data_IF_618334474461
#
_entry.id   IF_618334474461
#
_cell.length_a   1.000
_cell.length_b   1.000
_cell.length_c   1.000
_cell.angle_alpha   90.00
_cell.angle_beta   90.00
_cell.angle_gamma   90.00
#
_symmetry.space_group_name_H-M   'P 1'
#
loop_
_entity.id
_entity.type
_entity.pdbx_description
1 polymer ?
#
# COMPACT_ATOMS: atom_id res chain seq x y z
N UNK A 1 -0.39 36.84 12.92
CA UNK A 1 0.15 35.44 13.64
C UNK A 1 -0.47 34.19 12.91
N UNK A 2 0.66 33.73 11.72
CA UNK A 2 0.15 32.10 11.57
C UNK A 2 0.65 31.27 11.87
N UNK A 3 -0.32 30.40 12.47
CA UNK A 3 -0.46 29.12 13.06
C UNK A 3 -0.04 28.11 11.77
N UNK A 4 1.24 27.85 12.34
CA UNK A 4 2.04 26.85 11.14
C UNK A 4 1.75 25.48 12.28
N UNK A 5 0.99 25.11 11.22
CA UNK A 5 0.67 22.99 11.63
C UNK A 5 1.73 22.34 11.49
N UNK A 6 1.80 21.92 12.54
CA UNK A 6 3.23 21.27 13.27
C UNK A 6 3.53 19.39 12.72
N UNK A 7 2.56 19.31 11.94
CA UNK A 7 2.70 17.82 11.53
C UNK A 7 3.27 17.75 10.09
N UNK A 8 3.67 18.57 9.63
CA UNK A 8 4.68 18.35 7.83
C UNK A 8 6.23 18.95 8.23
N UNK A 9 7.18 18.22 9.12
CA UNK A 9 8.15 17.75 9.37
C UNK A 9 8.83 17.48 7.83
N UNK A 10 9.03 17.47 6.94
CA UNK A 10 9.61 17.52 5.71
C UNK A 10 11.21 18.00 6.46
N UNK A 11 11.96 16.61 6.52
CA UNK A 11 13.74 16.40 6.50
C UNK A 11 14.15 15.87 5.44
N UNK A 12 14.53 17.02 4.51
CA UNK A 12 15.63 16.95 3.69
C UNK A 12 16.80 16.29 3.98
N UNK A 13 17.39 15.69 3.18
CA UNK A 13 18.68 14.77 3.29
C UNK A 13 19.71 15.53 2.21
N UNK A 14 20.50 15.81 2.67
CA UNK A 14 21.62 16.33 1.57
C UNK A 14 21.99 15.29 0.01
N UNK A 15 21.06 14.65 0.25
CA UNK A 15 21.37 13.57 -1.16
C UNK A 15 20.37 13.15 -1.97
N UNK A 16 19.37 14.26 -1.88
CA UNK A 16 18.16 14.73 -2.71
C UNK A 16 17.13 13.47 -2.20
N UNK A 17 16.89 12.74 -1.04
CA UNK A 17 16.12 11.75 -1.06
C UNK A 17 14.84 12.45 -0.57
N UNK A 18 13.61 12.97 -0.43
CA UNK A 18 12.88 13.08 0.57
C UNK A 18 12.86 11.82 1.48
N UNK A 19 12.70 11.95 3.17
CA UNK A 19 12.25 10.98 4.01
C UNK A 19 11.15 11.59 4.13
N UNK A 20 9.99 10.15 3.52
CA UNK A 20 9.09 10.13 3.68
C UNK A 20 8.53 10.07 5.34
N UNK A 21 7.89 11.04 5.39
CA UNK A 21 6.90 10.77 6.95
C UNK A 21 6.38 9.50 6.82
N UNK A 22 5.86 8.94 7.79
CA UNK A 22 5.09 7.72 7.72
C UNK A 22 3.73 8.29 7.73
N UNK A 23 3.62 8.47 6.35
CA UNK A 23 1.43 8.66 5.78
C UNK A 23 0.54 7.68 6.69
N UNK A 24 0.41 8.29 7.57
CA UNK A 24 -1.21 7.82 8.36
C UNK A 24 -2.11 7.60 7.29
N UNK A 25 -2.97 6.62 6.94
CA UNK A 25 -3.76 5.79 6.23
C UNK A 25 -5.24 5.96 7.51
N UNK A 26 -5.93 6.76 7.27
CA UNK A 26 -7.15 6.84 8.06
C UNK A 26 -8.38 6.95 7.61
N UNK A 27 -9.43 6.28 7.58
CA UNK A 27 -11.27 6.27 6.39
C UNK A 27 -11.73 5.42 7.75
N UNK A 28 -13.10 5.85 7.40
CA UNK A 28 -14.16 5.04 8.45
C UNK A 28 -14.22 3.92 7.84
N UNK A 29 -14.56 2.52 8.39
CA UNK A 29 -14.81 1.43 8.23
C UNK A 29 -15.51 1.14 7.27
N UNK A 30 -16.53 1.73 6.82
CA UNK A 30 -17.61 1.59 5.73
C UNK A 30 -16.66 1.39 4.17
N UNK A 31 -15.53 1.58 3.95
CA UNK A 31 -14.82 1.89 2.76
C UNK A 31 -14.48 0.31 2.77
N UNK A 32 -14.07 -0.29 3.88
CA UNK A 32 -13.72 -1.76 3.95
C UNK A 32 -14.67 -2.61 3.66
N UNK A 33 -15.88 -1.91 3.40
CA UNK A 33 -17.49 -2.89 2.45
C UNK A 33 -17.44 -3.08 1.33
N UNK A 34 -16.60 -2.90 0.67
CA UNK A 34 -16.48 -2.10 -0.36
C UNK A 34 -15.14 -2.79 -1.32
N UNK A 35 -15.43 -3.89 -2.53
CA UNK A 35 -14.79 -4.79 -3.22
C UNK A 35 -14.09 -3.93 -3.88
N UNK A 36 -12.79 -3.99 -4.09
CA UNK A 36 -11.41 -2.86 -5.27
C UNK A 36 -11.62 -3.84 -6.15
N UNK A 37 -12.83 -4.44 -6.68
CA UNK A 37 -12.73 -5.21 -8.11
C UNK A 37 -11.17 -4.77 -9.15
N UNK A 38 -10.77 -5.64 -9.24
CA UNK A 38 -9.76 -5.97 -10.65
C UNK A 38 -8.30 -4.58 -10.33
N UNK A 39 -8.63 -4.15 -9.03
CA UNK A 39 -7.73 -3.27 -8.98
C UNK A 39 -6.37 -4.03 -9.13
N UNK A 40 -5.19 -4.16 -9.19
CA UNK A 40 -4.03 -4.18 -9.24
C UNK A 40 -3.08 -3.46 -7.95
N UNK A 41 -2.03 -4.57 -7.41
CA UNK A 41 -1.46 -3.96 -6.29
C UNK A 41 -0.90 -2.37 -6.25
N UNK A 42 -0.70 -1.98 -7.80
CA UNK A 42 -0.16 -0.44 -8.38
C UNK A 42 -1.30 0.45 -8.01
N UNK A 43 -2.38 0.13 -8.57
CA UNK A 43 -3.82 0.88 -8.55
C UNK A 43 -4.49 1.16 -6.88
N UNK A 44 -4.14 0.28 -6.16
CA UNK A 44 -4.24 -0.10 -4.85
C UNK A 44 -3.61 1.21 -4.05
N UNK A 45 -1.92 0.86 -4.84
CA UNK A 45 -0.91 2.24 -3.71
C UNK A 45 -1.49 3.22 -3.96
N UNK A 46 -2.07 3.44 -5.46
CA UNK A 46 -1.91 4.87 -5.91
C UNK A 46 -3.86 5.56 -5.07
N UNK A 47 -4.34 4.63 -4.91
CA UNK A 47 -6.11 5.11 -4.40
C UNK A 47 -5.54 5.36 -2.85
N UNK A 48 -4.53 4.33 -2.16
CA UNK A 48 -4.63 4.76 -1.01
C UNK A 48 -3.70 5.99 -0.46
N UNK A 49 -2.23 6.05 -1.29
CA UNK A 49 -1.68 7.39 -1.37
C UNK A 49 -2.70 8.95 -1.19
N UNK A 50 -3.80 8.42 -2.08
CA UNK A 50 -4.39 9.76 -2.48
C UNK A 50 -5.46 9.64 -1.10
N UNK A 51 -6.11 8.83 -0.79
CA UNK A 51 -6.79 9.10 0.92
C UNK A 51 -5.74 9.79 1.92
N UNK A 52 -4.55 9.24 1.87
CA UNK A 52 -3.89 9.24 2.58
C UNK A 52 -3.83 10.75 2.94
N UNK A 53 -4.29 11.42 1.80
CA UNK A 53 -3.50 13.42 2.00
C UNK A 53 -4.80 13.95 2.06
N UNK A 54 -5.67 13.08 1.55
CA UNK A 54 -7.56 13.75 1.21
C UNK A 54 -8.25 13.61 2.56
N UNK A 55 -7.72 13.24 3.70
CA UNK A 55 -8.47 13.04 4.87
C UNK A 55 -9.08 14.69 5.74
N UNK A 56 -9.27 15.33 6.07
CA UNK A 56 -9.46 16.14 6.69
C UNK A 56 -9.68 17.62 5.95
N UNK A 57 -9.90 17.34 4.46
CA UNK A 57 -9.42 18.68 3.13
C UNK A 57 -10.95 18.92 2.94
N UNK A 58 -12.19 18.37 3.82
CA UNK A 58 -13.39 18.62 3.16
C UNK A 58 -13.65 18.49 1.67
N UNK A 59 -14.12 19.24 0.66
CA UNK A 59 -14.92 19.09 -0.59
C UNK A 59 -13.58 20.41 -1.28
N UNK A 60 -12.61 20.52 -0.93
CA UNK A 60 -11.91 20.93 -1.19
C UNK A 60 -10.46 20.04 -2.46
N UNK A 61 -10.54 21.05 -3.36
CA UNK A 61 -9.63 20.62 -4.16
C UNK A 61 -8.61 20.33 -3.68
N UNK A 62 -7.84 19.00 -3.86
CA UNK A 62 -6.54 18.46 -3.31
C UNK A 62 -5.33 18.41 -4.82
N UNK A 63 -4.54 19.10 -4.98
CA UNK A 63 -3.16 18.75 -5.67
C UNK A 63 -2.37 18.18 -5.51
N UNK A 64 -1.87 16.92 -5.94
CA UNK A 64 -0.51 16.54 -6.08
C UNK A 64 -0.11 16.38 -7.37
N UNK A 65 1.64 16.66 -7.06
CA UNK A 65 2.38 16.33 -7.95
C UNK A 65 2.51 14.97 -8.63
N UNK A 66 3.18 14.58 -9.60
CA UNK A 66 3.09 13.51 -10.25
C UNK A 66 4.41 12.98 -9.59
N UNK A 67 5.62 13.73 -9.13
CA UNK A 67 6.54 13.15 -8.28
C UNK A 67 5.86 12.74 -6.85
N UNK A 68 5.40 13.44 -6.34
CA UNK A 68 4.83 13.10 -5.39
C UNK A 68 3.74 12.19 -5.00
N UNK A 69 3.17 11.55 -5.54
CA UNK A 69 1.95 10.71 -6.07
C UNK A 69 3.20 9.54 -6.48
N UNK A 70 4.31 9.22 -7.17
CA UNK A 70 4.90 8.71 -7.56
C UNK A 70 5.77 7.66 -6.33
N UNK A 71 6.34 8.94 -5.65
CA UNK A 71 6.95 8.65 -4.02
C UNK A 71 6.05 7.84 -2.79
N UNK A 72 4.57 8.76 -2.84
CA UNK A 72 3.70 8.22 -1.76
C UNK A 72 3.20 6.75 -1.97
N UNK A 73 3.05 6.42 -3.18
CA UNK A 73 2.82 4.98 -3.84
C UNK A 73 4.07 3.94 -4.62
N UNK A 74 5.44 4.29 -3.92
CA UNK A 74 6.06 3.71 -3.85
C UNK A 74 6.36 2.94 -5.55
N UNK A 75 5.30 3.88 -6.76
CA UNK A 75 5.78 4.08 -8.43
C UNK A 75 7.19 4.11 -8.81
N UNK A 76 7.70 2.57 -9.44
CA UNK A 76 8.97 2.36 -9.94
C UNK A 76 8.89 2.83 -11.08
N UNK A 77 7.89 2.82 -12.13
CA UNK A 77 8.02 2.70 -13.40
C UNK A 77 9.10 4.27 -13.97
N UNK A 78 9.55 4.52 -14.52
CA UNK A 78 10.12 5.67 -14.84
C UNK A 78 9.48 6.66 -16.13
N UNK A 79 8.73 6.06 -16.76
CA UNK A 79 8.02 6.75 -18.14
C UNK A 79 6.81 7.78 -17.35
N UNK A 80 7.01 8.95 -17.61
CA UNK A 80 5.68 9.69 -17.38
C UNK A 80 4.07 8.86 -17.85
N UNK A 81 4.46 8.87 -19.56
CA UNK A 81 3.30 8.49 -19.88
C UNK A 81 2.47 7.19 -19.32
N UNK A 82 3.45 6.37 -18.85
CA UNK A 82 2.51 4.98 -18.65
C UNK A 82 2.65 5.19 -17.13
N UNK A 83 2.66 6.14 -15.67
CA UNK A 83 1.97 6.71 -15.06
C UNK A 83 0.89 7.22 -14.99
N UNK A 84 0.79 8.28 -16.18
CA UNK A 84 -0.58 8.47 -16.63
C UNK A 84 -1.71 8.06 -17.19
N UNK A 85 -1.09 6.83 -17.90
CA UNK A 85 -2.09 5.26 -18.04
C UNK A 85 -2.51 5.03 -16.73
N UNK A 86 -1.70 4.48 -15.91
CA UNK A 86 -1.93 3.85 -14.71
C UNK A 86 -2.68 4.83 -13.90
N UNK A 87 -2.73 6.07 -13.50
CA UNK A 87 -3.67 6.85 -13.30
C UNK A 87 -4.60 7.05 -13.69
N UNK A 88 -4.83 7.55 -14.85
CA UNK A 88 -6.07 6.82 -15.76
C UNK A 88 -6.95 5.85 -14.98
N UNK A 89 -6.23 5.20 -15.36
CA UNK A 89 -6.89 3.16 -15.35
C UNK A 89 -7.44 3.14 -14.13
N UNK A 90 -6.80 3.83 -12.89
CA UNK A 90 -7.09 3.64 -11.51
C UNK A 90 -8.72 4.39 -11.45
N UNK A 91 -8.05 5.94 -11.79
CA UNK A 91 -9.69 6.83 -11.44
C UNK A 91 -10.81 6.25 -12.33
N UNK A 92 -10.68 5.48 -13.51
CA UNK A 92 -11.75 4.98 -14.36
C UNK A 92 -12.75 3.99 -13.47
N UNK A 93 -11.55 3.42 -12.77
CA UNK A 93 -12.12 2.13 -11.95
C UNK A 93 -12.50 2.81 -10.61
N UNK A 94 -12.12 3.70 -10.13
CA UNK A 94 -12.88 4.35 -8.83
C UNK A 94 -13.80 4.79 -9.45
N UNK A 95 -14.35 5.93 -10.49
CA UNK A 95 -15.70 6.16 -10.78
C UNK A 95 -16.61 5.20 -10.93
N UNK A 96 -16.04 3.84 -11.25
CA UNK A 96 -17.04 2.77 -11.21
C UNK A 96 -17.54 2.21 -9.35
N UNK A 97 -16.78 2.77 -8.82
CA UNK A 97 -16.73 2.23 -7.23
C UNK A 97 -18.04 2.98 -6.70
N UNK A 98 -18.85 2.66 -6.21
CA UNK A 98 -20.48 2.95 -5.81
C UNK A 98 -20.57 2.59 -4.25
N UNK A 99 -20.65 3.36 -3.19
CA UNK A 99 -20.79 3.10 -1.70
C UNK A 99 -22.61 3.76 -2.13
N UNK A 100 -22.69 2.76 -1.11
CA UNK A 100 -23.81 2.66 -1.08
C UNK A 100 -24.43 2.18 0.48
N UNK A 101 -25.62 3.21 1.27
CA UNK A 101 -26.06 3.70 2.42
C UNK A 101 -27.41 2.92 2.10
N UNK A 102 -27.57 2.05 3.35
CA UNK A 102 -28.87 1.54 3.32
C UNK A 102 -29.54 1.87 4.65
N UNK A 103 -31.11 1.81 4.81
CA UNK A 103 -31.70 2.45 6.16
C UNK A 103 -31.91 1.13 6.68
N UNK A 104 -32.37 1.33 8.13
CA UNK A 104 -32.49 -0.29 8.69
C UNK A 104 -33.27 -0.91 7.76
N UNK A 105 -34.42 -0.07 7.79
CA UNK A 105 -36.01 -0.94 6.79
C UNK A 105 -35.40 -1.20 5.70
N UNK A 106 -34.26 -1.03 5.50
CA UNK A 106 -33.83 -1.40 3.58
C UNK A 106 -34.69 -0.40 2.82
N UNK A 107 -35.79 0.16 2.87
CA UNK A 107 -36.33 0.95 1.95
C UNK A 107 -35.56 2.06 1.66
N UNK A 108 -35.09 3.04 2.16
CA UNK A 108 -34.17 4.06 1.79
C UNK A 108 -32.76 3.73 1.40
N UNK A 109 -32.07 3.77 0.10
CA UNK A 109 -31.17 3.47 -0.58
C UNK A 109 -30.69 4.83 -1.14
N UNK A 110 -29.34 5.30 -0.93
CA UNK A 110 -28.57 5.93 -1.55
C UNK A 110 -26.95 5.48 -2.26
N UNK A 111 -27.00 6.12 -3.43
CA UNK A 111 -25.89 5.58 -3.93
C UNK A 111 -25.04 6.70 -4.42
N UNK A 112 -23.85 6.73 -4.21
CA UNK A 112 -22.96 7.98 -4.05
C UNK A 112 -21.33 7.34 -4.91
N UNK A 113 -20.58 8.27 -5.98
CA UNK A 113 -19.33 8.23 -5.96
C UNK A 113 -18.40 8.31 -4.73
N UNK A 114 -16.99 8.38 -4.82
CA UNK A 114 -16.41 9.00 -3.92
C UNK A 114 -15.92 10.34 -4.57
N UNK A 115 -15.55 10.69 -5.36
CA UNK A 115 -14.72 11.43 -6.30
C UNK A 115 -15.47 12.12 -7.05
N UNK A 116 -15.68 13.56 -7.27
CA UNK A 116 -16.56 14.09 -8.33
C UNK A 116 -15.19 15.03 -9.54
N UNK A 117 -14.39 15.32 -8.96
CA UNK A 117 -13.49 15.52 -10.24
C UNK A 117 -11.86 14.54 -9.52
N UNK A 118 -11.17 14.55 -11.41
CA UNK A 118 -10.02 14.10 -11.37
C UNK A 118 -9.26 14.61 -12.79
N UNK A 119 -8.55 15.64 -12.24
CA UNK A 119 -8.12 16.45 -13.52
C UNK A 119 -6.30 15.97 -13.76
N UNK A 120 -6.21 15.42 -14.70
CA UNK A 120 -4.58 14.87 -14.95
C UNK A 120 -4.10 16.05 -15.99
N UNK A 121 -2.92 16.93 -15.48
CA UNK A 121 -2.34 17.97 -16.23
C UNK A 121 -0.58 17.22 -17.19
N UNK A 122 -0.49 16.93 -17.43
CA UNK A 122 0.91 16.02 -17.94
C UNK A 122 1.44 17.04 -18.67
N UNK A 123 0.81 18.00 -19.43
CA UNK A 123 1.97 18.62 -20.57
C UNK A 123 2.74 20.22 -19.35
N UNK A 124 2.04 20.49 -18.47
CA UNK A 124 2.84 21.48 -17.43
C UNK A 124 4.58 20.95 -16.92
N UNK A 125 5.10 21.64 -16.93
CA UNK A 125 6.50 21.94 -16.65
C UNK A 125 6.33 21.10 -15.42
N UNK A 126 5.27 21.46 -14.27
CA UNK A 126 5.12 20.26 -13.08
C UNK A 126 4.07 19.93 -13.33
N UNK A 127 4.13 18.28 -13.80
CA UNK A 127 2.78 17.30 -13.97
C UNK A 127 2.25 17.42 -12.30
N UNK A 128 0.54 17.40 -12.87
CA UNK A 128 -0.01 17.28 -11.64
C UNK A 128 -1.60 17.11 -11.60
N UNK A 129 -2.16 16.62 -10.57
CA UNK A 129 -3.46 16.19 -10.66
C UNK A 129 -4.13 16.92 -9.60
N UNK A 130 -5.51 17.11 -10.20
CA UNK A 130 -6.08 17.83 -9.08
C UNK A 130 -7.70 16.67 -8.58
N UNK A 131 -7.93 16.88 -7.42
CA UNK A 131 -8.60 16.04 -6.85
C UNK A 131 -9.80 16.42 -5.94
N UNK A 132 -11.11 15.80 -6.47
CA UNK A 132 -12.47 16.56 -5.40
C UNK A 132 -13.11 15.27 -5.06
N UNK A 133 -12.95 15.32 -3.44
CA UNK A 133 -14.26 14.29 -3.05
C UNK A 133 -15.99 15.10 -3.23
N UNK A 134 -16.59 13.62 -3.56
CA UNK A 134 -18.32 14.20 -3.29
C UNK A 134 -18.47 14.46 -1.90
N UNK A 135 -19.07 15.34 -1.65
CA UNK A 135 -19.47 15.83 -0.59
C UNK A 135 -19.94 14.74 0.62
N UNK A 136 -20.83 13.70 -0.22
CA UNK A 136 -22.14 13.01 0.46
C UNK A 136 -20.51 11.49 0.75
N UNK A 137 -19.24 11.67 0.32
CA UNK A 137 -18.26 10.67 0.73
C UNK A 137 -17.34 11.05 1.39
N UNK A 138 -17.83 12.77 2.27
CA UNK A 138 -16.78 13.19 3.26
C UNK A 138 -16.70 12.49 4.60
N UNK A 139 -18.08 11.81 4.79
CA UNK A 139 -18.26 11.07 6.43
C UNK A 139 -16.46 10.13 6.19
N UNK A 140 -16.51 9.55 4.95
CA UNK A 140 -15.74 8.18 4.93
C UNK A 140 -14.23 8.96 5.48
N UNK A 141 -13.87 10.17 5.23
CA UNK A 141 -12.39 10.56 4.95
C UNK A 141 -12.30 11.84 6.24
N UNK A 142 -13.95 12.48 6.82
CA UNK A 142 -13.92 14.01 7.38
C UNK A 142 -14.72 13.21 8.69
N UNK A 143 -13.83 13.70 10.06
CA UNK A 143 -14.95 13.73 11.40
C UNK A 143 -15.46 12.10 11.48
N UNK A 144 -14.50 11.25 11.86
CA UNK A 144 -14.20 9.85 12.35
C UNK A 144 -14.55 9.58 13.15
N UNK A 145 -16.02 9.08 13.89
CA UNK A 145 -16.21 8.55 15.47
C UNK A 145 -15.24 7.33 15.25
N UNK A 146 -15.70 6.55 14.18
CA UNK A 146 -14.35 5.15 14.45
C UNK A 146 -13.73 5.30 12.85
N UNK A 147 -12.52 4.43 12.74
CA UNK A 147 -11.88 4.48 12.05
C UNK A 147 -10.92 3.09 11.39
N UNK A 148 -10.38 2.93 10.43
CA UNK A 148 -9.48 1.96 10.53
C UNK A 148 -8.19 2.85 10.24
N UNK A 149 -6.96 2.69 10.60
CA UNK A 149 -5.74 3.05 10.26
C UNK A 149 -4.55 2.08 10.39
N UNK A 150 -3.80 2.72 9.83
CA UNK A 150 -2.55 2.46 9.04
C UNK A 150 -1.06 3.03 8.53
N UNK A 151 -0.23 2.64 8.47
CA UNK A 151 0.93 2.89 7.99
C UNK A 151 0.95 3.01 6.38
N UNK A 152 0.97 4.04 5.50
CA UNK A 152 0.97 3.64 4.05
C UNK A 152 2.22 2.88 3.62
N UNK A 153 2.93 2.98 4.27
CA UNK A 153 4.21 2.22 4.00
C UNK A 153 4.23 0.71 3.71
N UNK A 154 3.41 0.13 5.30
CA UNK A 154 2.85 -0.94 5.36
C UNK A 154 1.93 -1.73 3.84
N UNK A 155 1.18 -1.07 3.57
CA UNK A 155 0.69 -1.15 2.61
C UNK A 155 0.93 -1.13 1.51
N UNK A 156 1.68 -0.49 0.92
CA UNK A 156 2.61 -0.15 -0.37
C UNK A 156 3.01 -1.23 -0.66
N UNK A 157 4.24 -1.92 0.49
CA UNK A 157 5.08 -2.76 0.32
C UNK A 157 4.74 -4.28 0.49
N UNK A 158 3.55 -4.07 0.51
CA UNK A 158 2.54 -5.79 0.10
C UNK A 158 2.67 -5.69 -1.30
N UNK A 159 2.67 -7.32 -2.09
CA UNK A 159 3.00 -7.32 -3.37
C UNK A 159 1.42 -8.06 -4.14
N UNK A 160 0.60 -8.63 -3.24
CA UNK A 160 -0.59 -9.13 -3.66
C UNK A 160 -1.51 -8.60 -3.22
N UNK A 161 -2.49 -8.17 -4.54
CA UNK A 161 -3.41 -7.22 -4.13
C UNK A 161 -4.55 -8.55 -3.33
N UNK A 162 -4.67 -9.03 -2.60
CA UNK A 162 -5.16 -10.14 -2.32
C UNK A 162 -4.54 -9.70 -0.48
N UNK A 163 -3.45 -9.77 -0.37
CA UNK A 163 -2.69 -9.09 0.69
C UNK A 163 -3.42 -8.19 1.22
N UNK A 164 -3.16 -7.18 0.14
CA UNK A 164 -3.40 -5.88 0.23
C UNK A 164 -4.72 -5.68 0.88
N UNK A 165 -5.95 -6.18 0.44
CA UNK A 165 -7.10 -6.23 0.78
C UNK A 165 -7.22 -7.04 2.01
N UNK A 166 -7.07 -8.23 2.46
CA UNK A 166 -6.86 -8.65 3.87
C UNK A 166 -6.27 -7.68 4.62
N UNK A 167 -5.39 -7.54 4.51
CA UNK A 167 -4.67 -6.24 5.00
C UNK A 167 -5.44 -5.57 5.99
N UNK A 168 -6.41 -4.93 4.81
CA UNK A 168 -7.37 -3.29 5.60
C UNK A 168 -8.34 -3.84 6.24
N UNK A 169 -8.70 -4.92 5.71
CA UNK A 169 -9.88 -5.90 6.57
C UNK A 169 -9.44 -6.28 7.97
N UNK A 170 -8.59 -7.01 8.08
CA UNK A 170 -8.01 -7.32 10.00
C UNK A 170 -7.14 -5.51 10.29
N UNK A 171 -6.85 -4.74 9.92
CA UNK A 171 -6.62 -3.47 10.34
C UNK A 171 -8.25 -2.73 11.29
N UNK A 172 -9.53 -3.59 10.10
CA UNK A 172 -10.28 -2.87 11.27
C UNK A 172 -11.15 -3.78 12.57
N UNK A 173 -10.03 -4.72 12.28
CA UNK A 173 -10.17 -5.60 13.83
C UNK A 173 -9.26 -6.13 14.39
N UNK A 174 -8.51 -4.89 14.58
CA UNK A 174 -6.38 -4.38 15.19
C UNK A 174 -6.84 -4.43 17.13
N UNK A 175 -7.65 -3.87 17.46
CA UNK A 175 -7.50 -3.88 18.74
C UNK A 175 -8.31 -5.37 19.20
N UNK A 176 -9.16 -5.99 18.66
CA UNK A 176 -9.73 -7.07 18.72
C UNK A 176 -8.51 -8.80 18.89
N UNK A 177 -7.85 -8.60 17.24
CA UNK A 177 -6.97 -9.29 17.19
C UNK A 177 -7.59 -11.04 16.54
N UNK A 178 -8.84 -10.86 16.46
CA UNK A 178 -9.92 -12.00 15.31
C UNK A 178 -10.61 -11.19 14.32
N UNK A 179 -10.32 -11.86 13.26
CA UNK A 179 -11.50 -11.86 12.60
C UNK A 179 -12.26 -13.12 11.96
N UNK A 180 -13.38 -12.89 11.81
CA UNK A 180 -13.89 -14.33 10.80
C UNK A 180 -14.81 -13.72 9.77
N UNK A 181 -14.71 -13.83 8.20
CA UNK A 181 -15.14 -13.73 7.09
C UNK A 181 -15.75 -15.11 6.39
N UNK A 182 -17.26 -14.79 6.40
CA UNK A 182 -18.13 -15.76 5.62
C UNK A 182 -17.75 -16.15 4.30
N UNK A 183 -17.57 -17.34 3.66
CA UNK A 183 -16.66 -17.56 2.44
C UNK A 183 -17.27 -16.85 1.34
N UNK A 184 -18.26 -16.65 1.24
CA UNK A 184 -18.56 -15.68 0.70
C UNK A 184 -18.49 -14.49 0.56
N UNK A 185 -18.50 -13.60 1.62
CA UNK A 185 -17.88 -12.06 2.02
C UNK A 185 -16.18 -12.25 1.57
N UNK A 186 -15.82 -13.65 2.23
CA UNK A 186 -13.99 -13.57 1.82
C UNK A 186 -13.54 -13.56 0.16
N UNK A 187 -14.84 -14.20 -0.50
CA UNK A 187 -14.73 -14.29 -1.89
C UNK A 187 -14.77 -13.18 -2.80
N UNK A 188 -16.17 -12.36 -2.21
CA UNK A 188 -16.37 -11.49 -2.90
C UNK A 188 -15.47 -10.22 -2.39
N UNK A 189 -15.00 -9.77 -0.82
CA UNK A 189 -14.32 -8.47 -0.89
C UNK A 189 -12.88 -8.61 -1.13
N UNK A 190 -12.45 -9.83 -1.80
CA UNK A 190 -10.65 -10.05 -1.94
C UNK A 190 -11.05 -10.43 -3.17
N UNK A 191 -11.91 -10.18 -4.49
CA UNK A 191 -12.27 -10.24 -5.70
C UNK A 191 -11.94 -11.53 -6.21
N UNK A 192 -12.08 -12.26 -5.71
CA UNK A 192 -11.14 -14.10 -5.55
C UNK A 192 -12.27 -14.68 -7.27
N UNK A 193 -11.75 -14.69 -8.13
CA UNK A 193 -12.25 -15.20 -9.57
C UNK A 193 -13.58 -16.48 -9.69
N UNK A 194 -14.15 -16.82 -9.79
CA UNK A 194 -15.46 -17.48 -9.86
C UNK A 194 -14.20 -18.65 -10.51
N UNK A 195 -13.70 -18.82 -11.32
CA UNK A 195 -12.99 -20.56 -11.27
C UNK A 195 -12.54 -21.26 -10.21
N UNK A 196 -12.02 -20.27 -8.75
CA UNK A 196 -11.39 -20.68 -7.76
C UNK A 196 -12.11 -21.00 -7.18
N UNK A 197 -13.95 -20.80 -6.72
CA UNK A 197 -15.05 -20.97 -5.83
C UNK A 197 -15.12 -22.50 -5.73
N UNK A 198 -15.06 -23.15 -6.71
CA UNK A 198 -15.02 -24.38 -6.62
C UNK A 198 -13.46 -25.64 -6.52
N UNK A 199 -12.12 -24.84 -6.16
CA UNK A 199 -11.04 -25.34 -6.31
C UNK A 199 -10.38 -25.00 -5.13
N UNK A 200 -10.32 -25.22 -3.81
CA UNK A 200 -10.13 -25.30 -2.52
C UNK A 200 -8.20 -25.19 -2.89
N UNK A 201 -8.04 -26.08 -3.31
CA UNK A 201 -6.09 -25.83 -3.52
C UNK A 201 -5.97 -24.68 -4.51
N UNK A 202 -6.63 -23.82 -5.34
CA UNK A 202 -5.96 -22.85 -5.90
C UNK A 202 -6.43 -21.48 -5.02
N UNK A 203 -7.75 -21.27 -3.85
CA UNK A 203 -7.63 -20.71 -3.09
C UNK A 203 -6.47 -21.15 -2.45
N UNK A 204 -6.49 -22.20 -1.76
CA UNK A 204 -4.43 -22.12 -0.89
C UNK A 204 -3.43 -21.47 -1.84
N UNK A 205 -3.41 -21.88 -2.58
CA UNK A 205 -2.01 -21.38 -3.02
C UNK A 205 -2.22 -20.12 -3.97
N UNK A 206 -3.33 -19.46 -4.62
CA UNK A 206 -3.28 -18.04 -4.91
C UNK A 206 -3.81 -17.11 -4.07
N UNK A 207 -4.15 -17.35 -3.06
CA UNK A 207 -4.86 -16.50 -2.44
C UNK A 207 -4.37 -16.36 -0.62
N UNK A 208 -4.66 -17.70 -0.33
CA UNK A 208 -4.21 -17.45 1.21
C UNK A 208 -2.76 -17.89 1.70
N UNK A 209 -2.09 -18.35 0.64
CA UNK A 209 -0.52 -18.39 0.66
C UNK A 209 0.27 -17.02 0.85
N UNK A 210 0.20 -16.05 -0.48
CA UNK A 210 0.44 -14.71 -0.08
C UNK A 210 -0.01 -14.26 0.79
N UNK A 211 -1.64 -14.12 1.66
CA UNK A 211 -2.05 -13.36 2.28
C UNK A 211 -1.03 -14.00 3.85
N UNK A 212 -0.70 -15.00 3.78
CA UNK A 212 0.68 -15.62 5.00
C UNK A 212 1.54 -15.57 5.06
N UNK A 213 2.27 -15.02 4.17
CA UNK A 213 3.84 -15.05 3.56
C UNK A 213 3.79 -13.35 3.67
N UNK A 214 2.94 -12.80 3.53
CA UNK A 214 2.97 -11.14 3.24
C UNK A 214 2.34 -10.48 4.65
N UNK A 215 1.36 -10.99 5.50
CA UNK A 215 1.17 -10.21 6.40
C UNK A 215 1.90 -10.91 7.92
N UNK A 216 2.12 -11.94 7.93
CA UNK A 216 2.45 -12.10 9.31
C UNK A 216 3.74 -11.53 9.94
N UNK A 217 4.69 -10.90 9.44
CA UNK A 217 5.64 -9.67 9.33
C UNK A 217 4.91 -8.44 10.29
N UNK A 218 3.32 -8.09 9.34
CA UNK A 218 2.59 -7.32 10.43
C UNK A 218 1.94 -7.99 11.51
N UNK A 219 1.27 -8.65 11.44
CA UNK A 219 0.49 -9.08 12.78
C UNK A 219 0.84 -10.53 13.40
N UNK A 220 1.46 -10.09 14.33
CA UNK A 220 1.91 -10.76 15.30
C UNK A 220 1.09 -11.58 15.93
N UNK A 221 2.01 -12.68 15.36
CA UNK A 221 0.94 -14.29 15.44
C UNK A 221 0.46 -14.85 14.99
N UNK A 222 0.24 -13.84 13.61
CA UNK A 222 -0.84 -14.59 12.74
C UNK A 222 -1.68 -16.10 12.56
N UNK A 223 -2.21 -16.38 12.58
CA UNK A 223 -3.03 -17.82 12.32
C UNK A 223 -3.81 -17.19 11.23
N UNK A 224 -4.20 -18.19 9.99
CA UNK A 224 -5.35 -18.51 9.16
C UNK A 224 -5.68 -19.80 9.25
N UNK A 225 -7.41 -19.48 9.15
CA UNK A 225 -7.68 -21.07 9.33
C UNK A 225 -8.91 -20.90 9.00
N UNK A 226 -9.09 -22.36 8.30
CA UNK A 226 -10.61 -22.51 7.46
C UNK A 226 -11.65 -22.91 8.68
N UNK A 227 -13.24 -22.24 8.60
CA UNK A 227 -13.74 -23.10 9.01
C UNK A 227 -14.75 -24.01 8.20
N UNK A 228 -15.46 -25.11 9.13
CA UNK A 228 -15.67 -26.42 8.60
C UNK A 228 -17.19 -26.11 8.74
N UNK A 229 -17.88 -26.47 7.75
CA UNK A 229 -19.85 -26.43 8.46
C UNK A 229 -19.94 -28.11 8.56
N UNK A 230 -21.13 -28.31 9.78
CA UNK A 230 -21.05 -29.98 10.20
C UNK A 230 -21.82 -30.91 8.80
N UNK A 231 -21.50 -30.50 7.49
CA UNK A 231 -22.34 -31.16 6.55
C UNK A 231 -21.42 -32.26 5.94
N UNK A 232 -21.92 -33.22 5.20
CA UNK A 232 -21.25 -34.35 4.46
C UNK A 232 -20.19 -33.54 3.30
N UNK A 233 -18.65 -34.04 3.91
CA UNK A 233 -17.59 -33.63 3.12
C UNK A 233 -16.88 -32.11 4.03
N UNK A 234 -17.75 -31.90 4.89
CA UNK A 234 -17.13 -30.42 5.94
C UNK A 234 -17.04 -29.42 4.45
N UNK A 235 -17.59 -28.74 4.14
CA UNK A 235 -17.71 -27.91 3.16
C UNK A 235 -17.01 -26.40 4.19
N UNK A 236 -16.36 -25.67 3.11
CA UNK A 236 -15.32 -24.70 4.03
C UNK A 236 -16.54 -23.54 4.11
N UNK A 237 -17.21 -22.96 5.39
CA UNK A 237 -17.74 -21.99 5.29
C UNK A 237 -17.19 -20.57 5.49
N UNK A 238 -16.24 -20.55 5.58
CA UNK A 238 -15.31 -18.81 6.21
C UNK A 238 -13.91 -19.07 6.23
N UNK A 239 -13.53 -17.97 6.86
CA UNK A 239 -11.84 -18.15 6.96
C UNK A 239 -11.55 -17.28 8.30
N UNK A 240 -10.75 -17.76 9.10
CA UNK A 240 -10.58 -17.07 10.57
C UNK A 240 -9.18 -16.78 10.13
N UNK A 241 -8.96 -15.51 11.01
CA UNK A 241 -7.57 -14.84 11.51
C UNK A 241 -7.54 -14.51 12.47
N UNK A 242 -6.33 -14.65 13.48
CA UNK A 242 -6.35 -14.68 14.53
C UNK A 242 -4.92 -13.96 14.79
N UNK A 243 -4.17 -12.72 15.68
CA UNK A 243 -3.19 -12.49 16.06
C UNK A 243 -3.08 -11.83 17.28
N UNK A 244 -2.09 -11.23 17.33
CA UNK A 244 -2.01 -10.51 18.94
C UNK A 244 -2.96 -9.26 18.57
N UNK A 245 -3.42 -8.66 19.46
CA UNK A 245 -4.03 -7.25 19.40
C UNK A 245 -2.92 -6.16 20.00
N UNK A 246 -3.75 -5.04 19.31
CA UNK A 246 -2.48 -3.82 19.33
C UNK A 246 -3.90 -3.42 20.67
N UNK A 247 -2.92 -2.52 21.41
CA UNK A 247 -3.30 -2.02 22.65
C UNK A 247 -4.62 -0.78 21.82
N UNK A 248 -5.63 -0.58 22.96
CA UNK A 248 -6.59 0.70 22.22
C UNK A 248 -6.06 2.07 22.22
N UNK A 249 -5.01 2.08 23.23
CA UNK A 249 -4.59 3.47 23.07
C UNK A 249 -3.04 3.18 22.37
N UNK A 250 -3.20 2.60 21.43
CA UNK A 250 -1.69 2.41 20.80
C UNK A 250 -1.95 3.67 19.68
N UNK A 251 -1.34 4.86 20.27
CA UNK A 251 -1.66 6.28 19.72
C UNK A 251 -0.68 5.97 18.47
N UNK A 252 -1.28 6.62 17.45
CA UNK A 252 -0.71 6.82 15.83
C UNK A 252 0.72 6.54 15.99
N UNK A 253 1.23 6.19 14.60
CA UNK A 253 2.37 5.35 14.43
C UNK A 253 3.62 6.39 15.42
N UNK A 254 3.18 7.40 16.22
CA UNK A 254 4.45 7.80 16.56
C UNK A 254 4.80 7.31 17.84
N UNK A 255 4.39 6.71 18.77
CA UNK A 255 4.15 5.77 19.83
C UNK A 255 4.39 4.01 19.96
N UNK A 256 4.27 3.45 19.04
CA UNK A 256 3.87 2.06 18.66
C UNK A 256 5.48 1.48 18.77
N UNK A 257 4.99 -0.03 18.91
CA UNK A 257 6.26 -0.70 18.95
C UNK A 257 6.75 -1.31 17.51
N UNK A 258 6.54 -0.73 16.26
CA UNK A 258 6.87 -0.52 15.01
C UNK A 258 7.77 1.16 14.74
N UNK A 259 6.93 1.94 15.62
CA UNK A 259 7.79 3.08 15.92
C UNK A 259 9.07 3.13 16.86
N UNK A 260 9.53 2.26 17.63
CA UNK A 260 10.66 2.34 18.65
C UNK A 260 11.75 1.73 17.48
N UNK A 261 10.83 0.14 16.65
CA UNK A 261 11.39 -0.39 15.84
C UNK A 261 12.17 0.28 14.68
N UNK A 262 11.22 1.46 14.06
CA UNK A 262 11.56 2.27 12.96
C UNK A 262 12.69 3.42 13.43
N UNK A 263 12.54 3.85 14.72
CA UNK A 263 13.30 4.53 15.35
C UNK A 263 14.56 4.35 15.38
N UNK A 264 14.85 2.86 15.89
CA UNK A 264 16.56 1.98 16.51
C UNK A 264 16.54 2.47 14.92
N UNK A 265 15.84 1.75 13.64
CA UNK A 265 16.63 1.54 12.73
C UNK A 265 16.73 2.78 12.11
N UNK A 266 16.12 4.05 12.07
CA UNK A 266 16.83 5.09 11.73
C UNK A 266 17.76 5.85 12.22
N UNK A 267 17.88 5.65 13.46
CA UNK A 267 19.16 6.24 14.34
C UNK A 267 20.33 4.97 13.76
N UNK A 268 20.47 3.90 13.63
CA UNK A 268 21.70 2.63 13.50
C UNK A 268 21.74 3.21 12.11
N UNK A 269 20.57 3.85 10.78
CA UNK A 269 21.06 4.01 9.53
C UNK A 269 22.25 5.53 9.35
N UNK A 270 21.33 6.39 10.20
CA UNK A 270 21.91 7.73 10.51
C UNK A 270 23.28 7.75 11.41
N UNK A 271 23.44 7.13 12.39
CA UNK A 271 24.48 7.33 12.75
C UNK A 271 25.88 7.02 12.35
N UNK A 272 26.22 8.14 12.54
CA UNK A 272 28.13 8.64 11.87
C UNK A 272 29.43 7.64 12.56
N UNK A 273 28.83 7.25 13.61
CA UNK A 273 29.92 6.89 14.17
C UNK A 273 30.10 5.25 14.15
N UNK A 274 29.38 4.89 13.62
CA UNK A 274 29.30 3.01 13.17
C UNK A 274 29.64 2.90 12.26
N UNK A 275 30.40 1.95 11.64
CA UNK A 275 30.93 1.36 10.12
C UNK A 275 29.57 0.83 9.38
N UNK A 276 29.36 0.27 8.28
CA UNK A 276 28.14 0.01 7.81
C UNK A 276 28.39 -1.39 7.83
N UNK A 277 29.12 -2.19 8.45
CA UNK A 277 28.89 -3.23 8.59
C UNK A 277 28.38 -3.61 10.15
N UNK A 278 28.87 -2.44 11.12
CA UNK A 278 28.12 -2.49 12.73
C UNK A 278 26.54 -2.04 12.40
N UNK A 279 26.26 -0.99 11.49
CA UNK A 279 24.91 -1.15 11.33
C UNK A 279 24.30 -1.83 10.18
N UNK A 280 24.69 -2.87 9.68
CA UNK A 280 24.16 -3.93 9.18
C UNK A 280 23.62 -5.31 10.69
N UNK A 281 24.70 -5.47 11.03
CA UNK A 281 24.51 -6.52 12.22
C UNK A 281 23.61 -5.56 13.36
N UNK A 282 23.53 -4.47 13.76
CA UNK A 282 22.52 -3.46 14.21
C UNK A 282 21.24 -3.93 13.86
N UNK A 283 21.19 -3.85 12.43
CA UNK A 283 19.71 -3.67 11.52
C UNK A 283 19.01 -5.56 11.95
N UNK A 284 19.83 -6.10 11.80
CA UNK A 284 19.98 -7.84 11.86
C UNK A 284 18.75 -7.69 13.55
N UNK A 285 19.88 -7.25 14.24
CA UNK A 285 19.36 -7.88 15.93
C UNK A 285 17.98 -6.71 15.65
N UNK A 286 17.58 -5.79 15.22
CA UNK A 286 16.43 -5.21 15.53
C UNK A 286 15.64 -5.44 14.51
N UNK A 287 15.65 -6.24 13.85
CA UNK A 287 14.78 -7.38 13.06
C UNK A 287 14.61 -8.53 13.30
N UNK A 288 15.03 -9.28 14.34
CA UNK A 288 15.48 -10.22 14.61
C UNK A 288 16.16 -11.06 13.36
N UNK A 289 16.68 -11.02 12.89
CA UNK A 289 17.08 -11.54 11.61
C UNK A 289 18.14 -12.44 12.19
N UNK A 290 19.29 -13.34 11.37
CA UNK A 290 20.47 -13.99 11.58
C UNK A 290 21.48 -13.12 11.04
N UNK A 291 22.47 -13.12 11.88
CA UNK A 291 23.93 -12.18 11.92
C UNK A 291 24.18 -12.22 10.53
N UNK A 292 24.32 -10.86 10.05
CA UNK A 292 25.07 -11.15 8.68
C UNK A 292 23.32 -11.20 7.12
N UNK A 293 22.40 -11.13 7.62
CA UNK A 293 21.31 -11.31 6.62
C UNK A 293 21.66 -10.09 6.03
N UNK A 294 20.90 -8.66 6.65
CA UNK A 294 21.47 -7.88 5.82
C UNK A 294 22.89 -7.38 4.79
N UNK A 295 23.54 -7.67 5.76
CA UNK A 295 25.33 -7.61 4.92
C UNK A 295 24.91 -8.36 3.64
N UNK A 296 24.29 -9.29 3.40
CA UNK A 296 24.26 -10.48 2.39
C UNK A 296 23.14 -10.19 1.62
N UNK A 297 22.40 -8.88 2.01
CA UNK A 297 21.38 -8.66 1.18
C UNK A 297 21.55 -7.23 0.49
N UNK A 298 22.60 -6.35 1.33
CA UNK A 298 23.08 -5.10 0.96
C UNK A 298 23.88 -5.60 -0.77
N UNK A 299 24.88 -6.63 -0.68
CA UNK A 299 26.04 -6.86 -0.92
C UNK A 299 25.51 -7.48 -2.43
N UNK A 300 24.51 -8.43 -2.22
CA UNK A 300 23.28 -8.67 -3.48
C UNK A 300 23.18 -7.30 -4.20
N UNK A 301 22.23 -6.46 -3.63
CA UNK A 301 21.96 -5.55 -4.72
C UNK A 301 22.63 -4.99 -5.06
N UNK A 302 23.65 -4.65 -4.17
CA UNK A 302 25.03 -3.42 -5.00
C UNK A 302 26.14 -4.16 -6.05
N UNK A 303 26.07 -5.58 -5.85
CA UNK A 303 26.59 -6.40 -6.94
C UNK A 303 25.12 -6.67 -8.59
N UNK A 304 24.03 -6.33 -8.33
CA UNK A 304 23.46 -6.57 -9.24
C UNK A 304 23.05 -5.19 -9.88
N UNK A 305 23.52 -3.63 -8.70
CA UNK A 305 23.23 -2.86 -9.84
C UNK A 305 24.75 -2.47 -10.76
N UNK A 306 25.87 -2.91 -9.89
CA UNK A 306 27.09 -2.80 -10.89
C UNK A 306 27.14 -3.63 -12.35
N UNK A 307 26.53 -4.96 -12.11
CA UNK A 307 26.10 -5.97 -13.07
C UNK A 307 24.79 -5.23 -14.50
N UNK A 308 24.12 -4.23 -13.43
CA UNK A 308 23.23 -3.11 -14.81
C UNK A 308 23.96 -2.12 -15.35
N UNK A 309 24.83 -1.85 -14.35
CA UNK A 309 25.50 -0.73 -15.61
C UNK A 309 26.51 -1.25 -16.20
N UNK A 310 27.14 -2.35 -15.95
CA UNK A 310 27.67 -2.75 -17.15
C UNK A 310 27.11 -3.33 -18.40
N UNK A 311 26.33 -4.05 -17.81
CA UNK A 311 25.41 -4.28 -19.37
C UNK A 311 24.70 -2.86 -19.70
N UNK A 312 24.15 -2.28 -19.33
CA UNK A 312 23.59 -0.82 -19.65
C UNK A 312 24.92 -0.24 -21.00
N UNK A 313 25.96 0.19 -20.12
CA UNK A 313 27.32 0.23 -20.97
C UNK A 313 27.63 -0.39 -21.80
N UNK A 314 27.77 -1.69 -22.05
CA UNK A 314 27.61 -2.77 -23.03
C UNK A 314 27.16 -2.27 -24.08
N UNK A 315 25.52 -2.37 -23.82
CA UNK A 315 24.36 -1.96 -24.41
C UNK A 315 24.60 -0.43 -25.59
N UNK A 316 24.75 0.32 -24.80
CA UNK A 316 25.59 2.02 -25.56
C UNK A 316 26.39 1.67 -26.09
N UNK A 317 27.43 0.99 -26.00
CA UNK A 317 28.63 0.68 -27.48
C UNK A 317 28.26 0.23 -28.42
N UNK A 318 26.98 -1.19 -28.06
CA UNK A 318 26.97 -2.17 -29.21
C UNK A 318 25.95 -0.54 -29.88
N UNK A 319 25.35 -0.05 -29.54
CA UNK A 319 24.13 0.70 -30.53
C UNK A 319 24.88 1.77 -30.82
N UNK A 320 26.08 2.38 -30.43
CA UNK A 320 27.12 3.32 -31.46
C UNK A 320 27.86 2.99 -32.01
N UNK A 321 28.18 1.85 -32.08
CA UNK A 321 28.85 0.73 -33.01
C UNK A 321 28.35 0.35 -34.28
N UNK A 322 26.87 -0.15 -33.69
CA UNK A 322 25.84 -0.08 -35.12
C UNK A 322 25.19 0.97 -35.65
N UNK A 323 25.51 2.17 -35.16
CA UNK A 323 25.34 3.66 -35.66
C UNK A 323 26.16 3.97 -36.99
N UNK A 324 28.01 3.69 -36.47
CA UNK A 324 29.14 4.14 -36.97
C UNK A 324 28.90 2.89 -38.05
N UNK A 325 28.48 1.91 -38.23
CA UNK A 325 28.50 0.60 -39.14
C UNK A 325 27.28 1.28 -40.13
N UNK A 326 25.95 1.54 -40.17
CA UNK A 326 25.11 2.29 -40.95
C UNK A 326 25.14 3.68 -41.84
N UNK A 327 26.11 4.44 -41.11
CA UNK A 327 26.36 5.57 -41.32
C UNK A 327 27.76 5.56 -42.73
N UNK A 328 28.28 4.66 -42.64
CA UNK A 328 29.32 4.13 -43.89
C UNK A 328 28.99 3.77 -45.47
N UNK A 329 27.61 3.23 -44.95
CA UNK A 329 26.85 3.22 -46.64
C UNK A 329 25.90 3.69 -47.35
N UNK A 330 26.12 4.85 -47.14
CA UNK A 330 24.95 5.98 -47.45
C UNK A 330 25.79 6.55 -48.79
#
# INVERSE_FOLDING_TARGET
MVLVDKQSLILYNSCGGVIMSNELIKYDPELNTIPLRKFTPIEMNLFFSIISRMRDKGDQTVRFSFEQLKDLSNYKPTANNRFEDDIQRTYEKLMGLHFGRRSKSGLNREMFVMFTKFRIVGEADSPYIDIEVYKDALPLLNNLDTWVRYALAEFRDLRSSYAKTAFRLLKGFRTTGYAFLSKEDFFELLDIPKSYWKKPGDVDRYVLKPIREELTPLFRGLTVRKKYGKGRGKPVIGYSFAWKPEKKDANDFSQGQFQDERQKLFNIQHNGELTEQEKWRAIDKVKGLTLGSTEKQALAVKQAEHDKKIRDQARKEALAELRKGLGNNA
#
